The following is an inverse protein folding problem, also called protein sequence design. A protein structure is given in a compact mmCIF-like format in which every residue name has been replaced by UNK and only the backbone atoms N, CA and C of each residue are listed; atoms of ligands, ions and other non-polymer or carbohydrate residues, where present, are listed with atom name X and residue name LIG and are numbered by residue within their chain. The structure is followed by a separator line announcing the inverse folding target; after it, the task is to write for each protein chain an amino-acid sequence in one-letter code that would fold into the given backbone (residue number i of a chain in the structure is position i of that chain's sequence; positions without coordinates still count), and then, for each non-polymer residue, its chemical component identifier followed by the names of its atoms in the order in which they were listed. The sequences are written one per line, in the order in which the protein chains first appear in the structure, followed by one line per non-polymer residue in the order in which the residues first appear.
data_IF_880204443008
#
_entry.id   IF_880204443008
#
_cell.length_a   1.000
_cell.length_b   1.000
_cell.length_c   1.000
_cell.angle_alpha   90.00
_cell.angle_beta   90.00
_cell.angle_gamma   90.00
#
_symmetry.space_group_name_H-M   'P 1'
#
loop_
_entity.id
_entity.type
_entity.pdbx_description
1 polymer ?
#
# COMPACT_ATOMS: atom_id res chain seq x y z
N UNK A 1 7.70 5.92 -1.73
CA UNK A 1 9.28 5.47 -2.01
C UNK A 1 9.90 5.68 -3.00
N UNK A 2 10.69 6.47 -3.23
CA UNK A 2 11.26 6.35 -4.68
C UNK A 2 13.40 6.07 -4.78
N UNK A 3 13.61 5.42 -5.83
CA UNK A 3 14.45 5.21 -6.22
C UNK A 3 15.61 6.22 -6.89
N UNK A 4 16.52 6.59 -6.84
CA UNK A 4 17.30 7.77 -7.75
C UNK A 4 18.10 7.39 -7.70
N UNK A 5 19.00 7.74 -9.62
CA UNK A 5 20.17 7.54 -9.76
C UNK A 5 20.35 8.64 -10.83
N UNK A 6 22.20 9.06 -10.25
CA UNK A 6 22.38 9.76 -11.70
C UNK A 6 23.61 8.79 -12.03
N UNK A 7 24.21 7.96 -12.14
CA UNK A 7 24.88 6.79 -12.66
C UNK A 7 24.72 6.85 -13.67
N UNK A 8 25.92 6.25 -14.61
CA UNK A 8 26.09 6.22 -16.05
C UNK A 8 25.25 5.11 -16.74
N UNK A 9 25.04 4.31 -15.53
CA UNK A 9 24.33 2.36 -15.33
C UNK A 9 23.69 2.33 -14.50
N UNK A 10 22.42 1.97 -14.42
CA UNK A 10 21.95 1.34 -13.01
C UNK A 10 20.97 0.37 -13.95
N UNK A 11 20.39 -0.91 -13.10
CA UNK A 11 20.02 -1.90 -13.08
C UNK A 11 19.18 -2.00 -12.23
N UNK A 12 17.47 -2.28 -12.42
CA UNK A 12 16.53 -3.04 -11.37
C UNK A 12 16.13 -4.24 -11.87
N UNK A 13 16.56 -5.29 -11.10
CA UNK A 13 15.87 -6.24 -11.47
C UNK A 13 14.71 -6.84 -10.61
N UNK A 14 14.07 -7.32 -11.08
CA UNK A 14 12.72 -7.95 -10.65
C UNK A 14 12.15 -9.42 -10.68
N UNK A 15 11.73 -10.73 -9.74
CA UNK A 15 11.37 -11.64 -9.86
C UNK A 15 10.23 -11.46 -9.28
N UNK A 16 9.16 -11.71 -9.75
CA UNK A 16 7.40 -11.99 -9.53
C UNK A 16 7.97 -13.17 -8.33
N UNK A 17 8.11 -14.14 -8.61
CA UNK A 17 7.96 -15.50 -8.01
C UNK A 17 9.58 -16.37 -7.11
N UNK A 18 9.93 -15.20 -6.51
CA UNK A 18 11.02 -15.51 -5.95
C UNK A 18 11.17 -16.57 -4.82
N UNK A 19 10.36 -17.15 -4.44
CA UNK A 19 10.08 -17.97 -3.18
C UNK A 19 9.14 -19.32 -3.71
N UNK A 20 7.88 -19.16 -4.41
CA UNK A 20 7.21 -20.07 -4.36
C UNK A 20 6.53 -20.57 -5.77
N UNK A 21 6.09 -21.84 -5.62
CA UNK A 21 5.67 -22.95 -6.50
C UNK A 21 4.05 -23.00 -6.80
N UNK A 22 3.22 -22.65 -5.66
CA UNK A 22 2.01 -22.90 -5.84
C UNK A 22 0.86 -21.85 -6.98
N UNK A 23 1.57 -20.73 -6.89
CA UNK A 23 0.70 -19.87 -7.63
C UNK A 23 1.75 -18.71 -7.92
N UNK A 24 2.24 -18.97 -9.86
CA UNK A 24 3.07 -18.15 -10.57
C UNK A 24 2.33 -17.22 -11.26
N UNK A 25 3.02 -15.57 -10.79
CA UNK A 25 2.68 -14.56 -11.32
C UNK A 25 3.48 -14.28 -12.58
N UNK A 26 2.80 -13.60 -13.47
CA UNK A 26 3.35 -13.67 -15.00
C UNK A 26 2.63 -11.88 -15.19
N UNK A 27 3.54 -11.39 -15.94
CA UNK A 27 3.09 -10.26 -16.72
C UNK A 27 3.60 -10.17 -18.62
N UNK A 28 2.76 -9.39 -19.34
CA UNK A 28 3.11 -9.24 -20.63
C UNK A 28 2.94 -7.74 -20.71
N UNK A 29 2.84 -7.03 -19.41
CA UNK A 29 2.70 -5.27 -19.78
C UNK A 29 3.34 -4.96 -18.15
N UNK A 30 4.06 -4.21 -18.92
CA UNK A 30 5.33 -3.49 -17.29
C UNK A 30 5.16 -1.75 -17.98
N UNK A 31 4.20 -1.30 -16.47
CA UNK A 31 4.58 0.20 -16.67
C UNK A 31 5.08 0.62 -15.35
N UNK A 32 6.51 1.22 -16.03
CA UNK A 32 7.50 2.13 -15.19
C UNK A 32 7.49 3.17 -14.71
N UNK A 33 6.59 3.64 -13.22
CA UNK A 33 6.27 4.90 -12.87
C UNK A 33 7.91 5.46 -12.62
N UNK A 34 7.94 6.22 -13.33
CA UNK A 34 9.18 7.85 -13.38
C UNK A 34 9.69 7.83 -14.11
N UNK A 35 10.47 9.08 -13.84
CA UNK A 35 10.58 10.04 -14.53
C UNK A 35 12.46 10.38 -14.90
N UNK A 36 12.58 10.91 -15.30
CA UNK A 36 14.14 11.63 -16.12
C UNK A 36 14.28 13.18 -15.72
N UNK A 37 15.27 13.86 -15.45
CA UNK A 37 15.51 15.35 -15.82
C UNK A 37 15.55 15.63 -16.93
N UNK A 38 15.59 14.63 -17.82
CA UNK A 38 16.52 14.92 -19.27
C UNK A 38 15.84 13.68 -20.22
N UNK A 39 15.66 14.31 -21.43
CA UNK A 39 14.93 13.11 -22.75
C UNK A 39 16.30 12.58 -22.87
N UNK A 40 17.65 12.50 -22.88
CA UNK A 40 18.29 11.87 -23.07
C UNK A 40 18.46 10.42 -22.22
N UNK A 41 17.99 10.49 -21.17
CA UNK A 41 18.05 9.34 -20.24
C UNK A 41 16.12 8.75 -20.68
N UNK A 42 16.71 7.41 -21.28
CA UNK A 42 15.41 6.46 -21.73
C UNK A 42 15.85 5.05 -20.95
N UNK A 43 14.90 4.78 -20.01
CA UNK A 43 14.89 3.12 -19.64
C UNK A 43 14.54 2.33 -20.55
N UNK A 44 15.39 0.95 -21.19
CA UNK A 44 14.92 0.04 -21.46
C UNK A 44 14.78 -1.11 -20.25
N UNK A 45 13.60 -2.11 -20.88
CA UNK A 45 12.98 -3.36 -20.50
C UNK A 45 14.25 -4.25 -21.20
N UNK A 46 14.12 -5.26 -20.38
CA UNK A 46 15.03 -6.29 -20.80
C UNK A 46 14.56 -7.74 -20.00
N UNK A 47 13.97 -8.70 -21.01
CA UNK A 47 13.03 -9.54 -20.73
C UNK A 47 13.50 -11.13 -21.63
N UNK A 48 13.80 -12.50 -21.17
CA UNK A 48 14.89 -13.05 -21.32
C UNK A 48 15.94 -12.79 -23.07
N UNK A 49 16.27 -12.16 -22.30
CA UNK A 49 17.40 -11.27 -23.65
C UNK A 49 17.47 -10.64 -24.43
N UNK A 50 15.87 -10.26 -24.59
CA UNK A 50 15.11 -9.34 -25.60
C UNK A 50 15.59 -8.61 -25.00
N UNK A 51 15.48 -7.13 -25.43
CA UNK A 51 15.34 -5.58 -25.46
C UNK A 51 14.24 -5.00 -25.83
N UNK A 52 13.15 -4.17 -24.69
CA UNK A 52 12.31 -3.60 -25.52
C UNK A 52 12.56 -1.90 -24.91
N UNK A 53 12.25 -1.18 -25.92
CA UNK A 53 12.41 0.11 -26.00
C UNK A 53 10.52 0.64 -26.09
N UNK A 54 10.34 1.90 -25.32
CA UNK A 54 9.35 2.81 -25.28
C UNK A 54 9.54 4.25 -24.98
N UNK A 55 9.27 4.68 -25.51
CA UNK A 55 9.09 6.61 -25.12
C UNK A 55 8.61 6.77 -23.76
N UNK A 56 8.86 8.11 -23.23
CA UNK A 56 8.01 8.17 -22.29
C UNK A 56 6.59 8.65 -22.32
N UNK A 57 5.69 8.55 -22.16
CA UNK A 57 4.34 9.11 -22.06
C UNK A 57 4.50 9.87 -21.24
N UNK A 58 4.11 11.28 -21.30
CA UNK A 58 3.92 12.45 -20.30
C UNK A 58 2.94 12.71 -20.38
N UNK A 59 1.69 12.21 -20.50
CA UNK A 59 0.41 12.20 -20.04
C UNK A 59 0.16 11.62 -18.51
N UNK A 60 0.48 9.94 -18.80
CA UNK A 60 0.43 9.09 -17.62
C UNK A 60 1.34 9.02 -16.99
N UNK A 61 2.46 10.08 -16.99
CA UNK A 61 4.03 10.05 -16.84
C UNK A 61 4.64 8.90 -16.24
N UNK A 62 4.83 8.05 -17.19
CA UNK A 62 5.51 6.51 -17.29
C UNK A 62 5.91 6.24 -18.63
N UNK A 63 6.46 4.99 -18.40
CA UNK A 63 7.08 4.17 -19.69
C UNK A 63 6.35 2.92 -19.87
N UNK A 64 5.34 2.68 -20.67
CA UNK A 64 4.50 0.83 -20.68
C UNK A 64 5.29 0.38 -21.86
N UNK A 65 5.70 -0.73 -21.15
CA UNK A 65 6.00 -1.97 -22.21
C UNK A 65 5.01 -3.05 -22.33
N UNK A 66 5.41 -3.30 -23.61
CA UNK A 66 4.14 -4.82 -24.16
C UNK A 66 4.86 -5.84 -24.34
N UNK A 67 5.00 -6.97 -23.90
CA UNK A 67 5.71 -8.25 -24.74
C UNK A 67 4.89 -9.09 -25.10
N UNK A 68 5.17 -9.95 -26.17
CA UNK A 68 4.27 -10.89 -27.10
C UNK A 68 4.10 -12.20 -26.06
N UNK A 69 4.87 -12.28 -24.58
CA UNK A 69 4.76 -13.37 -24.25
C UNK A 69 4.53 -13.47 -22.46
N UNK A 70 4.37 -14.25 -21.75
CA UNK A 70 3.73 -14.19 -20.57
C UNK A 70 5.17 -13.73 -19.51
N UNK A 71 5.94 -13.59 -18.58
CA UNK A 71 6.89 -13.63 -18.80
C UNK A 71 6.75 -13.34 -17.02
N UNK A 72 8.10 -13.63 -15.99
CA UNK A 72 7.96 -14.00 -14.37
C UNK A 72 8.97 -13.34 -13.99
N UNK A 73 10.05 -12.74 -14.54
CA UNK A 73 10.87 -11.68 -14.21
C UNK A 73 11.71 -10.64 -15.55
N UNK A 74 11.92 -9.45 -14.88
CA UNK A 74 12.46 -8.25 -15.89
C UNK A 74 13.70 -7.69 -15.42
N UNK A 75 14.31 -7.10 -15.97
CA UNK A 75 15.65 -6.29 -16.14
C UNK A 75 15.42 -5.05 -16.21
N UNK A 76 14.90 -3.81 -15.74
CA UNK A 76 14.84 -2.26 -16.21
C UNK A 76 16.41 -1.59 -16.43
N UNK A 77 16.77 -1.23 -17.27
CA UNK A 77 18.13 -0.96 -17.35
C UNK A 77 17.86 0.84 -17.57
N UNK A 78 18.96 1.30 -16.98
CA UNK A 78 18.68 2.40 -17.28
C UNK A 78 20.32 3.11 -17.77
N UNK A 79 20.60 3.73 -19.12
CA UNK A 79 21.84 3.67 -19.63
C UNK A 79 22.10 5.09 -19.96
N UNK A 80 22.57 5.79 -19.48
CA UNK A 80 23.12 7.15 -19.97
C UNK A 80 24.23 7.16 -20.94
N UNK A 81 24.36 7.88 -21.49
CA UNK A 81 25.30 8.41 -23.16
C UNK A 81 25.72 9.39 -23.03
N UNK A 82 25.29 10.32 -22.38
CA UNK A 82 25.82 11.69 -22.16
C UNK A 82 26.93 12.06 -20.95
N UNK A 83 27.96 12.75 -21.33
CA UNK A 83 29.33 13.43 -20.32
C UNK A 83 28.51 14.11 -19.37
N UNK A 84 27.34 14.69 -19.20
CA UNK A 84 26.24 15.39 -18.51
C UNK A 84 26.11 14.52 -17.36
N UNK A 85 26.15 13.85 -15.69
CA UNK A 85 25.34 13.37 -14.95
C UNK A 85 23.33 13.69 -15.33
N UNK A 86 22.76 12.53 -15.75
CA UNK A 86 21.46 13.38 -15.44
C UNK A 86 20.59 12.64 -14.39
N UNK A 87 19.83 13.00 -13.96
CA UNK A 87 18.89 11.92 -13.07
C UNK A 87 17.59 11.60 -12.88
N UNK A 88 17.80 10.10 -13.46
CA UNK A 88 16.44 9.39 -12.95
C UNK A 88 15.81 8.59 -11.54
N UNK A 89 14.60 8.80 -11.82
CA UNK A 89 13.87 8.62 -10.28
C UNK A 89 12.60 7.35 -10.80
N UNK A 90 12.78 6.33 -10.31
CA UNK A 90 12.01 5.02 -10.13
C UNK A 90 10.72 5.32 -8.83
N UNK A 91 9.67 5.53 -9.40
CA UNK A 91 8.76 6.10 -8.28
C UNK A 91 7.99 3.73 -7.66
N UNK A 92 7.94 3.24 -8.99
CA UNK A 92 7.57 2.16 -8.65
C UNK A 92 7.15 1.37 -10.00
N UNK A 93 6.73 0.22 -10.08
CA UNK A 93 6.63 -0.70 -11.17
C UNK A 93 4.91 -1.08 -11.15
N UNK A 94 4.08 -1.45 -12.12
CA UNK A 94 2.90 -2.28 -12.60
C UNK A 94 3.02 -2.83 -13.12
N UNK A 95 2.97 -4.72 -12.79
CA UNK A 95 3.52 -5.94 -13.73
C UNK A 95 2.24 -6.13 -13.79
N UNK A 96 1.45 -6.51 -15.38
CA UNK A 96 -0.08 -6.91 -15.45
C UNK A 96 0.02 -8.05 -16.45
N UNK A 97 -1.16 -9.03 -16.40
CA UNK A 97 -1.73 -9.36 -18.19
C UNK A 97 -2.88 -9.44 -18.44
N UNK A 98 -3.08 -10.33 -18.98
CA UNK A 98 -4.56 -9.90 -19.73
C UNK A 98 -5.74 -11.08 -18.99
N UNK A 99 -4.66 -11.58 -18.03
CA UNK A 99 -6.19 -12.49 -16.96
C UNK A 99 -6.67 -11.35 -16.30
N UNK A 100 -8.77 -12.35 -16.49
CA UNK A 100 -9.20 -11.80 -15.44
C UNK A 100 -9.34 -11.98 -14.18
N UNK A 101 -9.33 -11.04 -13.19
CA UNK A 101 -9.18 -10.98 -11.93
C UNK A 101 -8.88 -9.72 -10.93
N UNK A 102 -8.64 -9.98 -10.06
CA UNK A 102 -7.96 -8.79 -9.50
C UNK A 102 -6.43 -8.45 -9.15
N UNK A 103 -6.27 -6.79 -9.23
CA UNK A 103 -4.94 -6.60 -9.29
C UNK A 103 -5.04 -6.05 -7.22
N UNK A 104 -4.01 -6.29 -6.79
CA UNK A 104 -3.59 -6.36 -5.32
C UNK A 104 -2.42 -5.04 -5.47
N UNK A 105 -2.70 -3.79 -5.16
CA UNK A 105 -1.45 -3.15 -4.80
C UNK A 105 -1.58 -3.07 -3.40
N UNK A 106 -0.30 -2.95 -2.54
CA UNK A 106 0.39 -3.28 -1.12
C UNK A 106 1.10 -2.02 -0.75
N UNK A 107 1.26 -0.69 -0.59
CA UNK A 107 1.18 0.72 -0.60
C UNK A 107 1.54 0.97 0.76
N UNK A 108 1.58 0.37 1.81
CA UNK A 108 1.98 -0.07 2.93
C UNK A 108 4.06 0.72 3.16
N UNK A 109 4.10 1.05 4.55
CA UNK A 109 5.12 1.36 4.83
C UNK A 109 5.00 1.39 6.05
N UNK A 110 6.27 1.13 6.89
CA UNK A 110 6.24 1.35 8.17
C UNK A 110 6.36 2.20 8.55
N UNK A 111 6.22 2.58 9.96
CA UNK A 111 5.90 3.97 10.65
C UNK A 111 5.26 4.86 9.79
N UNK A 112 4.57 4.72 8.73
CA UNK A 112 3.70 5.65 8.02
C UNK A 112 2.37 5.79 9.24
N UNK A 113 1.82 6.85 8.94
CA UNK A 113 0.72 7.57 9.19
C UNK A 113 0.23 8.36 8.54
N UNK A 114 -1.39 8.71 8.13
CA UNK A 114 -1.89 9.27 7.54
C UNK A 114 -0.97 10.91 6.99
N UNK A 115 -0.91 11.51 7.39
CA UNK A 115 0.25 12.85 7.24
C UNK A 115 1.22 12.55 6.24
N UNK A 116 1.83 10.85 6.33
CA UNK A 116 2.93 10.32 5.72
C UNK A 116 2.77 10.19 3.92
N UNK A 117 1.38 9.68 3.73
CA UNK A 117 0.73 10.17 2.34
C UNK A 117 0.38 11.11 1.98
N UNK A 118 -0.65 12.43 2.46
CA UNK A 118 -0.55 13.67 2.76
C UNK A 118 0.85 14.12 1.86
N UNK A 119 2.21 13.65 2.62
CA UNK A 119 3.07 14.58 2.04
C UNK A 119 3.94 14.03 0.73
N UNK A 120 3.62 12.77 0.39
CA UNK A 120 4.21 12.04 -1.05
C UNK A 120 3.86 13.18 -2.30
N UNK A 121 4.62 13.71 -2.79
CA UNK A 121 4.59 14.76 -3.92
C UNK A 121 4.08 14.54 -5.14
N UNK A 122 3.88 12.92 -5.46
CA UNK A 122 3.42 12.71 -6.56
C UNK A 122 2.27 11.54 -6.47
N UNK A 123 1.46 12.03 -5.32
CA UNK A 123 0.13 10.89 -4.73
C UNK A 123 -0.48 10.36 -6.12
N UNK A 124 -1.12 11.73 -6.35
CA UNK A 124 -2.07 11.58 -7.26
C UNK A 124 -1.97 11.69 -8.39
N UNK A 125 -1.16 12.17 -8.69
CA UNK A 125 -0.31 11.24 -10.70
C UNK A 125 -0.04 9.56 -10.69
N UNK A 126 0.54 9.19 -8.98
CA UNK A 126 0.84 8.08 -9.69
C UNK A 126 -0.74 6.99 -9.43
N UNK A 127 -1.48 7.30 -8.60
CA UNK A 127 -2.57 7.01 -8.18
C UNK A 127 -3.51 6.94 -9.66
N UNK A 128 -3.49 8.09 -10.22
CA UNK A 128 -4.26 8.61 -11.71
C UNK A 128 -3.96 7.24 -12.46
N UNK A 129 -2.39 6.54 -11.92
CA UNK A 129 -2.15 5.96 -13.29
C UNK A 129 -2.83 4.65 -13.20
N UNK A 130 -2.84 3.82 -11.48
CA UNK A 130 -3.19 2.71 -11.28
C UNK A 130 -4.64 2.58 -10.95
N UNK A 131 -5.78 3.79 -11.24
CA UNK A 131 -7.26 4.24 -11.29
C UNK A 131 -7.55 2.75 -10.55
N UNK A 132 -8.01 2.83 -9.16
CA UNK A 132 -8.07 1.36 -8.39
C UNK A 132 -9.73 1.95 -8.24
N UNK A 133 -10.08 0.45 -8.70
CA UNK A 133 -11.53 0.44 -8.14
C UNK A 133 -11.79 0.58 -6.45
N UNK A 134 -11.20 0.29 -5.88
CA UNK A 134 -11.32 0.01 -4.19
C UNK A 134 -9.85 0.23 -3.70
N UNK A 135 -10.06 1.53 -2.71
CA UNK A 135 -8.91 1.71 -1.25
C UNK A 135 -9.62 0.56 -0.34
N UNK A 136 -8.70 0.10 0.18
CA UNK A 136 -8.42 -0.38 1.73
C UNK A 136 -7.52 0.45 2.46
N UNK A 137 -8.50 1.49 3.36
CA UNK A 137 -7.73 1.72 4.54
C UNK A 137 -6.99 1.27 5.72
N UNK A 138 -6.05 1.13 5.66
CA UNK A 138 -5.93 0.21 7.00
C UNK A 138 -4.32 0.90 7.57
N UNK A 139 -4.27 2.08 7.49
CA UNK A 139 -3.31 2.90 8.50
C UNK A 139 -3.86 3.88 9.69
N UNK A 140 -3.04 4.44 10.47
CA UNK A 140 -4.33 5.00 11.94
C UNK A 140 -3.13 4.08 12.83
N UNK A 141 -2.87 3.48 13.22
CA UNK A 141 -2.19 2.92 14.33
C UNK A 141 -0.46 3.85 14.70
N UNK A 142 -0.38 4.14 13.65
CA UNK A 142 0.79 5.42 14.40
C UNK A 142 0.27 6.50 14.60
N UNK A 143 -1.19 7.13 14.06
CA UNK A 143 -1.42 8.17 14.58
C UNK A 143 -2.40 8.01 15.73
N UNK A 144 -2.94 7.33 16.01
CA UNK A 144 -3.17 6.82 17.21
C UNK A 144 -1.80 6.97 18.61
N UNK A 145 -0.37 6.26 17.98
CA UNK A 145 0.26 5.81 19.36
C UNK A 145 0.84 7.90 20.09
N UNK A 146 0.01 8.76 19.26
CA UNK A 146 0.76 9.92 20.12
C UNK A 146 -0.42 9.91 21.55
N UNK A 147 0.36 11.01 22.46
CA UNK A 147 -0.48 11.03 23.34
C UNK A 147 -1.12 12.61 23.54
N UNK A 148 -0.78 13.01 22.57
CA UNK A 148 -1.36 14.80 22.02
C UNK A 148 -2.71 13.92 20.34
N UNK A 149 -3.28 13.12 20.58
CA UNK A 149 -4.36 12.31 19.05
C UNK A 149 -5.52 13.24 19.89
N UNK A 150 -5.54 13.91 18.39
CA UNK A 150 -6.66 14.39 17.91
C UNK A 150 -7.93 13.90 17.23
N UNK A 151 -9.05 13.82 17.61
CA UNK A 151 -10.15 12.85 16.84
C UNK A 151 -9.95 13.84 15.48
N UNK A 152 -10.49 15.20 15.82
CA UNK A 152 -10.39 16.15 14.37
C UNK A 152 -9.36 16.48 13.56
N UNK A 153 -8.12 15.83 13.87
CA UNK A 153 -6.98 16.06 13.32
C UNK A 153 -6.89 14.71 12.36
N UNK A 154 -6.93 13.79 13.01
CA UNK A 154 -7.34 12.33 11.89
C UNK A 154 -8.19 12.57 11.32
N UNK A 155 -9.46 13.26 11.66
CA UNK A 155 -10.37 12.97 10.52
C UNK A 155 -10.12 13.88 9.22
N UNK A 156 -9.87 15.15 9.83
CA UNK A 156 -9.27 16.05 8.82
C UNK A 156 -8.10 15.65 7.58
N UNK A 157 -6.98 14.81 8.23
CA UNK A 157 -5.86 14.37 7.52
C UNK A 157 -6.82 13.49 6.69
N UNK A 158 -7.74 12.60 7.07
CA UNK A 158 -8.19 11.66 5.97
C UNK A 158 -9.11 11.69 5.28
N UNK A 159 -9.96 13.16 5.27
CA UNK A 159 -10.72 14.08 4.09
C UNK A 159 -10.32 14.30 3.49
N UNK A 160 -8.71 15.22 3.56
CA UNK A 160 -7.68 15.64 2.86
C UNK A 160 -7.61 14.57 1.94
N UNK A 161 -6.83 13.40 2.73
CA UNK A 161 -6.21 11.87 1.80
C UNK A 161 -7.23 11.65 0.79
N UNK A 162 -8.35 11.67 1.20
CA UNK A 162 -9.49 11.21 0.41
C UNK A 162 -9.89 11.99 -1.03
N UNK A 163 -10.01 13.37 -0.71
CA UNK A 163 -10.38 14.47 -1.49
C UNK A 163 -9.50 14.33 -2.52
N UNK A 164 -7.46 13.88 -2.03
CA UNK A 164 -6.80 13.97 -3.17
C UNK A 164 -6.74 12.66 -4.41
N UNK A 165 -7.85 11.67 -3.58
CA UNK A 165 -8.45 10.32 -4.77
C UNK A 165 -8.78 10.73 -5.15
N UNK A 166 -10.27 11.27 -5.25
CA UNK A 166 -11.44 11.43 -5.30
C UNK A 166 -11.43 12.59 -6.68
N UNK A 167 -10.41 13.65 -6.77
CA UNK A 167 -10.19 14.61 -7.84
C UNK A 167 -9.18 13.67 -8.67
N UNK A 168 -8.59 12.31 -8.36
CA UNK A 168 -8.29 11.89 -9.64
C UNK A 168 -8.90 10.64 -10.11
N UNK A 169 -10.02 9.85 -9.25
CA UNK A 169 -10.39 8.05 -8.79
C UNK A 169 -12.05 8.87 -8.79
N UNK A 170 -12.78 9.66 -9.39
CA UNK A 170 -13.70 9.87 -8.29
C UNK A 170 -15.21 8.90 -8.05
N UNK A 171 -15.11 7.66 -9.09
CA UNK A 171 -15.87 6.80 -8.44
C UNK A 171 -15.19 5.15 -7.96
N UNK A 172 -14.11 6.11 -6.86
CA UNK A 172 -13.36 4.47 -6.08
C UNK A 172 -14.03 4.18 -5.05
N UNK A 173 -14.70 2.73 -4.61
CA UNK A 173 -14.85 3.11 -3.32
C UNK A 173 -13.99 2.69 -2.27
N UNK A 174 -14.68 2.55 -1.04
CA UNK A 174 -14.19 3.08 0.13
C UNK A 174 -13.60 1.77 1.32
N UNK A 175 -13.07 0.89 1.87
CA UNK A 175 -13.40 0.42 2.81
C UNK A 175 -12.23 0.62 3.87
N UNK A 176 -12.90 0.91 5.77
CA UNK A 176 -11.95 1.60 6.59
C UNK A 176 -11.92 0.04 7.70
N UNK A 177 -10.18 -0.43 7.54
CA UNK A 177 -10.30 -1.23 8.77
C UNK A 177 -9.76 -0.70 9.64
N UNK A 178 -10.75 -0.92 10.89
CA UNK A 178 -10.12 0.17 12.53
C UNK A 178 -9.05 -0.39 12.68
N UNK A 179 -7.94 0.33 13.53
CA UNK A 179 -6.94 -0.42 14.08
C UNK A 179 -6.85 -1.07 14.88
N UNK A 180 -5.84 -2.26 15.13
CA UNK A 180 -5.74 -2.99 15.92
C UNK A 180 -5.69 -2.97 17.68
N UNK A 181 -6.12 -3.08 18.67
CA UNK A 181 -5.55 -2.87 19.93
C UNK A 181 -4.44 -2.91 20.33
N UNK A 182 -3.54 -1.93 20.63
CA UNK A 182 -2.26 -1.89 21.05
C UNK A 182 -1.49 -1.12 22.16
N UNK A 183 -0.62 -1.29 22.77
CA UNK A 183 -0.03 -1.27 24.13
C UNK A 183 1.04 -0.19 23.64
N UNK A 184 1.40 1.25 24.58
CA UNK A 184 2.12 1.89 24.62
C UNK A 184 3.42 1.50 25.68
N UNK A 185 4.96 1.42 25.32
CA UNK A 185 5.76 0.95 25.81
C UNK A 185 6.17 2.17 26.82
N UNK A 186 6.21 2.14 28.03
CA UNK A 186 6.36 3.30 29.12
C UNK A 186 7.71 3.07 29.64
N UNK A 187 8.89 4.09 29.81
CA UNK A 187 10.20 3.54 30.61
C UNK A 187 9.87 4.09 32.08
N UNK A 188 9.59 2.99 32.88
CA UNK A 188 9.79 3.21 34.42
C UNK A 188 11.33 3.58 34.68
N UNK A 189 11.61 4.23 36.01
CA UNK A 189 12.73 4.38 36.81
C UNK A 189 13.49 2.91 36.95
N UNK A 190 13.12 1.75 36.70
CA UNK A 190 14.02 0.71 36.66
C UNK A 190 13.99 -0.66 35.74
N UNK A 191 12.74 -0.13 35.24
CA UNK A 191 12.33 -0.91 34.27
C UNK A 191 11.33 -0.67 33.21
N UNK A 192 11.27 -0.82 32.08
CA UNK A 192 10.15 -0.48 31.09
C UNK A 192 8.91 -1.48 31.32
N UNK A 193 7.54 -1.02 30.97
CA UNK A 193 6.22 -1.49 31.28
C UNK A 193 5.26 -1.27 30.36
N UNK A 194 4.14 -1.86 29.96
CA UNK A 194 3.25 -1.73 28.91
C UNK A 194 1.67 -1.28 29.12
N UNK A 195 1.42 -0.12 28.52
CA UNK A 195 0.02 0.40 29.07
C UNK A 195 -0.99 -0.12 27.68
N UNK A 196 -2.54 0.11 27.69
CA UNK A 196 -3.05 -0.03 26.75
C UNK A 196 -3.14 0.95 25.97
N UNK A 197 -3.12 1.44 25.00
CA UNK A 197 -3.47 2.93 24.15
C UNK A 197 -5.09 2.64 24.04
N UNK A 198 -5.99 3.79 24.88
CA UNK A 198 -7.03 4.33 24.94
C UNK A 198 -7.38 4.63 23.75
N UNK A 199 -6.12 5.29 22.76
CA UNK A 199 -6.58 5.94 21.91
C UNK A 199 -6.96 4.99 20.48
N UNK A 200 -6.89 3.83 20.79
CA UNK A 200 -7.95 2.55 20.09
C UNK A 200 -9.40 2.97 20.05
N UNK A 201 -9.81 3.18 20.82
CA UNK A 201 -11.79 3.02 20.72
C UNK A 201 -12.26 4.75 20.36
N UNK A 202 -11.13 5.60 20.47
CA UNK A 202 -11.39 6.61 19.59
C UNK A 202 -11.26 6.61 18.09
N UNK A 203 -10.37 6.14 17.43
CA UNK A 203 -10.04 6.01 16.43
C UNK A 203 -11.08 5.01 15.66
N UNK A 204 -11.32 3.77 16.57
CA UNK A 204 -12.70 3.03 16.45
C UNK A 204 -13.95 4.46 15.62
N UNK A 205 -14.26 4.65 16.35
CA UNK A 205 -15.30 6.07 16.34
C UNK A 205 -15.20 6.78 14.73
N UNK A 206 -13.84 7.25 15.03
CA UNK A 206 -13.77 8.05 13.71
C UNK A 206 -13.65 7.47 12.44
N UNK A 207 -13.20 6.27 12.69
CA UNK A 207 -13.76 5.18 11.01
C UNK A 207 -14.67 5.01 10.90
N UNK A 208 -15.78 4.76 11.81
CA UNK A 208 -17.64 4.71 11.47
C UNK A 208 -18.04 6.08 11.27
N UNK A 209 -17.17 7.20 11.72
CA UNK A 209 -17.51 8.74 11.00
C UNK A 209 -16.95 8.87 9.60
N UNK A 210 -15.36 8.26 9.46
CA UNK A 210 -15.19 8.85 7.82
C UNK A 210 -16.06 7.70 7.31
N UNK A 211 -15.84 6.71 7.46
CA UNK A 211 -17.14 5.63 6.47
C UNK A 211 -18.69 6.49 6.12
N UNK A 212 -19.14 7.27 7.42
CA UNK A 212 -20.10 7.81 6.55
C UNK A 212 -20.45 9.09 6.14
N UNK A 213 -19.17 9.59 6.44
CA UNK A 213 -19.00 10.94 5.49
C UNK A 213 -18.77 10.51 4.06
N UNK A 214 -18.09 9.34 3.88
CA UNK A 214 -17.38 9.17 2.56
C UNK A 214 -18.33 7.73 2.20
N UNK A 215 -19.55 7.41 2.09
CA UNK A 215 -19.71 6.46 1.71
C UNK A 215 -19.52 5.27 1.39
N UNK A 216 -18.46 5.06 2.45
CA UNK A 216 -17.41 3.75 2.65
C UNK A 216 -17.74 2.84 3.80
N UNK A 217 -17.22 1.47 3.47
CA UNK A 217 -17.42 0.15 4.53
C UNK A 217 -16.39 0.45 5.50
N UNK A 218 -17.21 -0.25 6.76
CA UNK A 218 -16.15 -0.52 7.88
C UNK A 218 -16.15 -1.76 8.19
N UNK A 219 -14.60 -2.16 8.43
CA UNK A 219 -14.10 -4.05 8.58
C UNK A 219 -13.79 -3.62 9.90
N UNK A 220 -14.59 -3.76 11.31
CA UNK A 220 -14.09 -3.62 12.67
C UNK A 220 -13.26 -4.65 13.37
N UNK A 221 -12.19 -4.54 12.64
CA UNK A 221 -10.85 -5.13 13.45
C UNK A 221 -10.51 -5.27 14.81
N UNK A 222 -11.15 -4.27 14.99
CA UNK A 222 -10.78 -3.64 16.87
C UNK A 222 -11.95 -4.52 17.46
N UNK A 223 -12.94 -3.98 17.30
CA UNK A 223 -14.10 -5.18 18.20
C UNK A 223 -13.94 -6.91 17.45
N UNK A 224 -13.31 -7.08 16.21
CA UNK A 224 -13.67 -8.75 15.99
C UNK A 224 -12.31 -9.14 17.01
N UNK A 225 -11.32 -8.58 17.18
CA UNK A 225 -9.78 -9.22 17.86
C UNK A 225 -10.38 -8.92 19.68
N UNK A 226 -11.29 -7.95 19.71
CA UNK A 226 -11.95 -8.63 21.23
C UNK A 226 -12.10 -6.75 22.06
N UNK A 227 -11.72 -5.95 21.13
CA UNK A 227 -11.30 -4.49 21.62
C UNK A 227 -10.21 -4.60 22.43
N UNK A 228 -10.36 -3.45 23.70
CA UNK A 228 -9.27 -2.86 24.42
C UNK A 228 -8.62 -3.85 25.29
N UNK A 229 -7.11 -4.20 25.19
CA UNK A 229 -6.29 -5.28 26.03
C UNK A 229 -6.48 -6.17 25.13
N UNK A 230 -6.80 -6.95 24.12
CA UNK A 230 -7.26 -7.74 23.42
C UNK A 230 -5.93 -8.51 23.22
N UNK A 231 -4.97 -7.23 22.72
CA UNK A 231 -3.66 -7.95 22.18
C UNK A 231 -3.01 -8.70 23.14
N UNK A 232 -3.44 -8.70 24.45
CA UNK A 232 -2.62 -9.57 25.80
C UNK A 232 -2.68 -10.73 25.12
N UNK A 233 -4.07 -11.17 24.68
CA UNK A 233 -4.38 -12.73 24.32
C UNK A 233 -4.17 -13.18 23.56
N UNK A 234 -4.09 -12.31 22.26
CA UNK A 234 -3.77 -12.32 20.51
C UNK A 234 -1.53 -12.82 21.09
N UNK A 235 -1.45 -12.37 21.48
CA UNK A 235 0.61 -12.15 22.02
C UNK A 235 0.17 -14.06 22.31
N UNK A 236 -0.98 -14.20 23.76
CA UNK A 236 -0.45 -15.49 24.13
C UNK A 236 -1.00 -16.39 23.55
N UNK A 237 -1.44 -16.31 22.59
CA UNK A 237 -1.82 -17.10 21.36
C UNK A 237 -0.56 -17.56 20.11
N UNK A 238 0.03 -16.70 20.42
CA UNK A 238 1.32 -16.76 19.51
C UNK A 238 0.81 -16.04 17.99
N UNK A 239 -0.16 -14.94 17.95
CA UNK A 239 -0.80 -14.39 16.94
C UNK A 239 -0.36 -12.66 17.14
N UNK A 240 0.48 -12.38 18.29
CA UNK A 240 1.15 -10.96 18.18
C UNK A 240 2.21 -11.16 18.69
N UNK A 241 2.99 -10.27 18.37
CA UNK A 241 4.68 -9.97 18.76
C UNK A 241 4.58 -9.38 20.65
N UNK A 242 5.72 -9.78 21.00
CA UNK A 242 6.44 -8.71 22.62
C UNK A 242 5.64 -7.52 22.39
N UNK A 243 5.94 -6.82 21.65
CA UNK A 243 5.85 -5.15 21.41
C UNK A 243 4.38 -4.89 21.58
N UNK A 244 3.72 -5.96 21.81
CA UNK A 244 1.90 -5.82 21.51
C UNK A 244 1.23 -4.67 20.72
N UNK A 245 1.76 -4.63 19.54
CA UNK A 245 1.66 -3.32 18.29
C UNK A 245 1.53 -4.56 16.95
N UNK A 246 2.65 -5.22 17.31
CA UNK A 246 2.55 -5.71 15.13
C UNK A 246 1.93 -7.29 15.73
N UNK A 247 1.52 -7.82 14.50
CA UNK A 247 1.21 -9.32 14.73
C UNK A 247 2.48 -10.29 14.34
N UNK A 248 2.31 -11.33 14.42
CA UNK A 248 2.95 -12.56 14.03
C UNK A 248 2.59 -12.79 12.81
N UNK A 249 2.99 -13.59 11.43
CA UNK A 249 2.73 -14.04 10.35
C UNK A 249 1.69 -15.19 10.38
N UNK A 250 1.64 -15.56 11.58
CA UNK A 250 0.01 -16.39 11.67
C UNK A 250 -1.14 -15.26 12.08
N UNK A 251 -0.59 -14.61 12.59
CA UNK A 251 -1.78 -13.28 12.99
C UNK A 251 -1.97 -12.10 12.05
N UNK A 252 -1.07 -12.33 11.03
CA UNK A 252 -1.44 -11.37 10.07
C UNK A 252 -2.09 -12.17 8.72
N UNK A 253 -1.86 -13.35 8.49
CA UNK A 253 -2.85 -14.62 7.89
C UNK A 253 -3.69 -14.54 8.65
N UNK A 254 -4.37 -15.09 9.60
CA UNK A 254 -5.90 -15.00 10.23
C UNK A 254 -6.41 -14.19 10.16
N UNK A 255 -5.67 -12.59 9.93
CA UNK A 255 -6.82 -11.17 9.56
C UNK A 255 -6.94 -11.34 7.91
N UNK A 256 -6.32 -11.71 7.48
CA UNK A 256 -6.18 -11.67 6.14
C UNK A 256 -7.27 -12.53 5.33
N UNK A 257 -7.19 -13.72 6.29
CA UNK A 257 -8.28 -14.83 5.54
C UNK A 257 -9.65 -14.38 6.00
N UNK A 258 -9.97 -13.96 7.33
CA UNK A 258 -10.89 -12.94 8.15
C UNK A 258 -11.57 -12.12 6.96
N UNK A 259 -10.90 -10.85 6.73
CA UNK A 259 -11.16 -10.02 5.65
C UNK A 259 -11.68 -10.37 4.70
N UNK A 260 -10.89 -11.25 4.25
CA UNK A 260 -11.34 -12.29 2.80
C UNK A 260 -11.95 -12.81 2.63
N UNK A 261 -12.82 -12.95 3.85
CA UNK A 261 -14.04 -13.79 3.74
C UNK A 261 -14.81 -13.12 3.79
N UNK A 262 -15.23 -11.91 4.59
CA UNK A 262 -16.12 -11.08 4.66
C UNK A 262 -16.22 -10.29 3.41
N UNK A 263 -15.51 -9.75 2.38
CA UNK A 263 -15.38 -9.02 1.36
C UNK A 263 -16.30 -10.29 0.25
N UNK A 264 -15.56 -11.45 0.25
CA UNK A 264 -16.54 -12.68 -0.28
C UNK A 264 -18.02 -12.19 -0.30
N UNK A 265 -18.32 -12.52 1.13
CA UNK A 265 -19.42 -12.41 1.82
C UNK A 265 -20.62 -11.23 1.50
N UNK A 266 -20.02 -10.45 1.61
CA UNK A 266 -20.32 -9.33 0.76
C UNK A 266 -20.64 -8.93 -0.50
N UNK A 267 -20.10 -9.40 -0.93
CA UNK A 267 -19.98 -9.29 -2.58
C UNK A 267 -21.26 -10.65 -2.64
N UNK A 268 -21.15 -11.89 -2.37
CA UNK A 268 -22.66 -12.93 -2.83
C UNK A 268 -23.72 -12.52 -2.67
N UNK A 269 -23.80 -11.93 -0.81
CA UNK A 269 -25.23 -11.31 -0.92
C UNK A 269 -25.27 -9.97 -1.77
N UNK A 270 -24.59 -9.17 -2.13
CA UNK A 270 -24.83 -7.96 -3.15
C UNK A 270 -25.43 -8.97 -4.42
N UNK A 271 -24.70 -9.73 -4.79
CA UNK A 271 -24.68 -10.78 -6.13
C UNK A 271 -26.91 -11.31 -6.37
N UNK A 272 -27.21 -11.94 -4.86
CA UNK A 272 -27.78 -12.56 -4.93
C UNK A 272 -29.33 -11.60 -4.38
N UNK A 273 -29.19 -10.08 -4.45
CA UNK A 273 -30.03 -9.29 -3.79
C UNK A 273 -30.02 -8.32 -5.66
N UNK A 274 -29.65 -8.86 -6.24
CA UNK A 274 -30.12 -8.19 -8.09
C UNK A 274 -30.64 -9.05 -8.49
#
# INVERSE_FOLDING_TARGET
MAVTTKDTLAEITVNLNPTDEKHRWTFNKLTLIGYADSSLVEPVLIVNDTVYKVSYDSVSSSYVYKIPSLAESFTVKIVQNDTIPHQFTVNGFVAENDDKGFVYHAIGVNGASVPSYLSCEFFERDLALIHPDLVIFAIGINDAASDSFSDSVFISNYDSLIAKIERVVPDCAYIFITNNDSFKKIKGKKSSYYVVNKNGLRVQKDFYELAKRHDGGVWDMFALMGGLSSMKQWEAFGLAKKDKIHFTAKGYRLMGDMLYRAILESYNQSMLNR
#
